data_IF_881411804554
#
_entry.id   IF_881411804554
#
_cell.length_a   1.000
_cell.length_b   1.000
_cell.length_c   1.000
_cell.angle_alpha   90.00
_cell.angle_beta   90.00
_cell.angle_gamma   90.00
#
_symmetry.space_group_name_H-M   'P 1'
#
loop_
_entity.id
_entity.type
_entity.pdbx_description
1 polymer ?
#
# COMPACT_ATOMS: atom_id res chain seq x y z
N UNK A 1 19.27 4.41 8.22
CA UNK A 1 18.88 4.24 6.83
C UNK A 1 19.02 2.95 6.48
N UNK A 2 20.51 2.20 6.57
CA UNK A 2 20.87 1.34 5.78
C UNK A 2 19.92 -0.20 6.36
N UNK A 3 20.05 -0.26 7.93
CA UNK A 3 18.78 -1.43 8.72
C UNK A 3 18.20 -1.41 8.33
N UNK A 4 17.14 0.10 8.05
CA UNK A 4 15.51 0.07 7.75
C UNK A 4 15.53 -0.57 6.37
N UNK A 5 16.63 -0.09 5.34
CA UNK A 5 16.36 -0.65 4.09
C UNK A 5 16.57 -2.13 3.79
N UNK A 6 17.77 -2.44 4.48
CA UNK A 6 17.92 -4.40 4.73
C UNK A 6 16.38 -4.82 5.60
N UNK A 7 16.04 -4.44 6.74
CA UNK A 7 14.68 -4.54 7.43
C UNK A 7 13.83 -5.09 6.33
N UNK A 8 13.46 -4.03 5.48
CA UNK A 8 12.59 -3.76 4.63
C UNK A 8 12.75 -4.83 3.14
N UNK A 9 13.79 -4.92 2.62
CA UNK A 9 13.99 -5.72 2.00
C UNK A 9 14.16 -7.20 2.27
N UNK A 10 14.61 -7.85 3.32
CA UNK A 10 14.22 -8.70 4.22
C UNK A 10 13.03 -9.13 4.79
N UNK A 11 11.95 -8.25 4.73
CA UNK A 11 10.96 -8.89 5.13
C UNK A 11 10.34 -9.99 4.69
N UNK A 12 9.89 -11.13 5.31
CA UNK A 12 10.06 -12.25 4.89
C UNK A 12 8.10 -12.67 4.27
N UNK A 13 7.56 -11.48 4.76
CA UNK A 13 5.96 -11.25 5.07
C UNK A 13 6.06 -10.66 3.22
N UNK A 14 6.52 -9.76 3.37
CA UNK A 14 6.49 -9.33 1.57
C UNK A 14 7.02 -9.84 0.44
N UNK A 15 7.93 -10.68 1.16
CA UNK A 15 8.66 -11.20 -0.08
C UNK A 15 8.17 -12.52 -0.50
N UNK A 16 7.35 -13.33 0.43
CA UNK A 16 6.43 -14.98 0.22
C UNK A 16 5.22 -13.93 -0.04
N UNK A 17 4.46 -13.05 -0.11
CA UNK A 17 3.61 -12.60 -1.00
C UNK A 17 3.93 -12.25 -2.40
N UNK A 18 5.56 -11.66 -2.88
CA UNK A 18 5.80 -11.59 -4.29
C UNK A 18 5.69 -13.11 -4.48
N UNK A 19 6.50 -13.87 -4.38
CA UNK A 19 6.92 -14.91 -4.59
C UNK A 19 5.42 -15.73 -4.87
N UNK A 20 4.90 -16.06 -3.92
CA UNK A 20 3.35 -16.38 -3.88
C UNK A 20 2.19 -16.23 -4.89
N UNK A 21 2.15 -14.98 -5.18
CA UNK A 21 1.77 -14.16 -6.64
C UNK A 21 2.41 -14.71 -8.15
N UNK A 22 3.67 -14.45 -7.92
CA UNK A 22 4.59 -14.66 -9.00
C UNK A 22 4.56 -16.42 -9.97
N UNK A 23 4.71 -16.89 -8.90
CA UNK A 23 4.41 -18.40 -9.20
C UNK A 23 2.97 -19.18 -9.54
N UNK A 24 2.25 -17.98 -9.91
CA UNK A 24 0.57 -18.70 -10.11
C UNK A 24 0.67 -17.86 -11.89
N UNK A 25 1.87 -17.04 -12.03
CA UNK A 25 2.00 -16.76 -13.25
C UNK A 25 3.14 -17.03 -13.84
N UNK A 26 4.05 -17.78 -13.63
CA UNK A 26 5.28 -18.65 -13.98
C UNK A 26 5.19 -20.04 -14.17
N UNK A 27 5.39 -20.43 -15.52
CA UNK A 27 5.49 -22.40 -15.29
C UNK A 27 6.91 -22.08 -15.07
N UNK A 28 7.46 -22.79 -13.86
CA UNK A 28 8.35 -22.83 -13.14
C UNK A 28 9.26 -24.23 -13.85
N UNK A 29 8.97 -25.21 -15.14
CA UNK A 29 9.66 -25.63 -16.05
C UNK A 29 10.07 -25.36 -16.77
N UNK A 30 10.04 -23.95 -17.26
CA UNK A 30 10.61 -23.19 -18.60
C UNK A 30 12.08 -22.61 -18.63
N UNK A 31 12.49 -23.29 -19.20
CA UNK A 31 14.16 -22.88 -19.54
C UNK A 31 14.37 -21.60 -19.01
N UNK A 32 13.66 -20.58 -18.88
CA UNK A 32 14.52 -19.04 -18.43
C UNK A 32 13.10 -18.55 -17.57
N UNK A 33 12.90 -19.36 -16.40
CA UNK A 33 12.25 -18.45 -15.40
C UNK A 33 12.35 -17.32 -14.73
N UNK A 34 13.77 -17.17 -14.96
CA UNK A 34 14.27 -16.09 -14.35
C UNK A 34 14.12 -14.81 -14.81
N UNK A 35 14.02 -14.63 -16.22
CA UNK A 35 13.30 -13.51 -17.12
C UNK A 35 11.72 -12.91 -16.75
N UNK A 36 10.68 -14.12 -16.81
CA UNK A 36 9.76 -14.22 -16.67
C UNK A 36 9.63 -13.62 -15.05
N UNK A 37 10.40 -13.89 -13.86
CA UNK A 37 10.17 -13.11 -12.51
C UNK A 37 10.52 -11.81 -13.15
N UNK A 38 11.70 -11.33 -13.79
CA UNK A 38 11.76 -9.83 -13.94
C UNK A 38 10.92 -9.02 -14.48
N UNK A 39 10.21 -9.46 -15.68
CA UNK A 39 9.26 -8.82 -16.33
C UNK A 39 7.90 -8.57 -15.14
N UNK A 40 7.86 -9.76 -14.36
CA UNK A 40 6.52 -9.26 -13.51
C UNK A 40 7.07 -8.18 -12.21
N UNK A 41 8.29 -8.33 -11.48
CA UNK A 41 8.55 -7.60 -11.27
C UNK A 41 8.72 -6.20 -11.84
N UNK A 42 9.19 -5.99 -12.74
CA UNK A 42 9.30 -4.86 -13.46
C UNK A 42 7.78 -3.86 -13.86
N UNK A 43 6.29 -5.01 -13.79
CA UNK A 43 5.69 -4.77 -14.34
C UNK A 43 4.81 -4.28 -12.82
N UNK A 44 4.63 -5.41 -11.59
CA UNK A 44 3.97 -4.49 -10.11
C UNK A 44 5.25 -3.20 -9.78
N UNK A 45 6.50 -3.06 -10.24
CA UNK A 45 7.07 -1.58 -9.67
C UNK A 45 6.41 -0.44 -10.41
N UNK A 46 5.94 -0.58 -11.78
CA UNK A 46 5.76 0.37 -12.56
C UNK A 46 4.41 0.75 -11.90
N UNK A 47 3.78 -0.36 -11.79
CA UNK A 47 2.22 0.08 -11.26
C UNK A 47 1.78 0.54 -9.96
N UNK A 48 3.21 -0.09 -9.16
CA UNK A 48 2.85 0.91 -7.88
C UNK A 48 3.58 1.99 -7.83
N UNK A 49 4.69 2.33 -8.50
CA UNK A 49 5.15 3.73 -8.82
C UNK A 49 4.26 4.87 -8.91
N UNK A 50 3.36 4.20 -9.98
CA UNK A 50 2.17 5.01 -10.68
C UNK A 50 1.33 4.98 -9.75
N UNK A 51 0.70 4.25 -8.81
CA UNK A 51 -0.21 4.04 -7.79
C UNK A 51 -0.02 5.03 -6.99
N UNK A 52 1.53 4.92 -6.14
CA UNK A 52 2.14 5.94 -4.94
C UNK A 52 2.03 7.32 -5.66
N UNK A 53 2.85 7.86 -6.84
CA UNK A 53 2.82 8.75 -7.36
C UNK A 53 1.57 9.87 -7.45
N UNK A 54 0.13 8.95 -7.81
CA UNK A 54 -1.29 9.21 -8.01
C UNK A 54 -1.46 9.38 -6.18
N UNK A 55 -1.03 8.70 -5.54
CA UNK A 55 -1.88 8.74 -4.09
C UNK A 55 -1.15 9.94 -3.59
N UNK A 56 0.29 9.89 -3.60
CA UNK A 56 1.22 11.75 -2.98
C UNK A 56 0.27 12.84 -3.99
N UNK A 57 0.25 12.78 -4.74
CA UNK A 57 -0.49 13.98 -5.97
C UNK A 57 -1.69 14.68 -5.55
N UNK A 58 -2.92 13.35 -5.58
CA UNK A 58 -3.95 13.29 -5.42
C UNK A 58 -4.42 13.48 -3.58
N UNK A 59 -3.59 13.28 -3.15
CA UNK A 59 -3.52 13.52 -1.61
C UNK A 59 -3.07 15.03 -1.19
N UNK A 60 -2.10 15.23 -1.88
CA UNK A 60 -1.21 16.55 -1.51
C UNK A 60 -2.28 17.47 -2.18
N UNK A 61 -3.06 17.40 -3.37
CA UNK A 61 -4.10 18.49 -3.78
C UNK A 61 -5.45 18.57 -3.01
N UNK A 62 -6.31 17.55 -2.74
CA UNK A 62 -7.13 17.36 -1.58
C UNK A 62 -6.78 17.94 -0.40
N UNK A 63 -5.00 17.64 0.07
CA UNK A 63 -5.25 18.67 1.43
C UNK A 63 -5.21 20.08 1.33
N UNK A 64 -4.38 20.48 0.10
CA UNK A 64 -4.07 21.80 -0.41
C UNK A 64 -5.95 22.50 -0.75
N UNK A 65 -6.90 22.19 -0.75
CA UNK A 65 -8.02 22.06 -1.24
C UNK A 65 -9.09 22.34 -0.25
N UNK A 66 -8.74 21.35 1.12
CA UNK A 66 -9.56 21.58 2.22
C UNK A 66 -8.97 22.35 3.05
N UNK A 67 -7.90 22.77 2.88
CA UNK A 67 -6.94 24.10 3.94
C UNK A 67 -8.26 24.97 3.25
N UNK A 68 -8.50 25.44 2.09
CA UNK A 68 -9.28 26.47 1.95
C UNK A 68 -10.70 26.50 2.59
N UNK A 69 -11.09 25.18 2.83
CA UNK A 69 -12.14 24.83 2.82
C UNK A 69 -12.16 24.10 4.48
N UNK A 70 -11.98 25.25 5.70
CA UNK A 70 -12.09 25.26 6.95
C UNK A 70 -12.66 23.82 7.72
N UNK A 71 -14.36 24.50 7.09
CA UNK A 71 -15.62 23.77 7.64
C UNK A 71 -15.48 21.95 7.17
N UNK A 72 -15.24 21.77 6.27
CA UNK A 72 -14.93 20.72 5.28
C UNK A 72 -13.69 19.92 6.11
N UNK A 73 -12.90 20.41 6.26
CA UNK A 73 -11.47 19.95 6.69
C UNK A 73 -12.09 18.85 8.37
N UNK A 74 -12.93 20.28 8.62
CA UNK A 74 -13.32 19.94 10.62
C UNK A 74 -14.04 18.23 10.74
N UNK A 75 -15.37 18.67 9.80
CA UNK A 75 -16.26 17.60 9.30
C UNK A 75 -15.66 16.19 8.94
N UNK A 76 -14.94 16.44 7.93
CA UNK A 76 -13.72 15.07 7.63
C UNK A 76 -12.83 14.45 9.02
N UNK A 77 -12.18 15.37 9.17
CA UNK A 77 -11.65 15.02 11.34
C UNK A 77 -12.60 14.31 12.07
N UNK A 78 -13.98 14.99 12.19
CA UNK A 78 -15.06 14.82 13.00
C UNK A 78 -15.91 13.31 12.60
N UNK A 79 -15.79 12.91 11.10
CA UNK A 79 -16.36 11.22 10.59
C UNK A 79 -15.23 10.20 11.14
N UNK A 80 -13.88 10.90 10.37
CA UNK A 80 -12.49 9.93 11.09
C UNK A 80 -12.60 9.51 12.59
N UNK A 81 -13.25 10.56 13.19
CA UNK A 81 -12.85 10.67 14.72
C UNK A 81 -14.12 9.40 15.15
N UNK A 82 -14.72 9.47 14.48
CA UNK A 82 -16.66 8.66 15.11
C UNK A 82 -16.07 7.58 14.42
N UNK A 83 -15.67 6.95 13.42
CA UNK A 83 -15.73 5.53 13.27
C UNK A 83 -14.09 5.05 13.84
N UNK A 84 -13.40 5.50 14.25
CA UNK A 84 -12.46 5.12 14.87
C UNK A 84 -13.36 4.99 16.60
N UNK A 85 -13.98 5.68 17.00
CA UNK A 85 -14.65 5.66 18.00
C UNK A 85 -15.78 4.60 18.24
N UNK A 86 -16.64 4.09 17.11
CA UNK A 86 -17.09 3.07 16.36
C UNK A 86 -16.68 1.60 16.56
N UNK A 87 -15.35 1.53 15.84
CA UNK A 87 -14.30 0.40 16.46
C UNK A 87 -13.79 0.56 17.17
N UNK A 88 -13.44 1.29 17.90
CA UNK A 88 -13.13 0.85 19.63
C UNK A 88 -14.46 0.02 20.30
N UNK A 89 -15.49 0.72 20.11
CA UNK A 89 -16.52 0.33 20.63
C UNK A 89 -17.04 -1.08 20.24
N UNK A 90 -17.07 -1.57 18.92
CA UNK A 90 -17.22 -2.49 18.64
C UNK A 90 -16.07 -3.98 18.71
N UNK A 91 -14.93 -3.33 19.09
CA UNK A 91 -13.85 -4.52 19.35
C UNK A 91 -14.09 -4.50 21.13
N UNK A 92 -14.51 -3.26 22.20
CA UNK A 92 -14.89 -3.70 23.23
C UNK A 92 -15.94 -4.74 23.47
N UNK A 93 -16.65 -4.22 22.45
CA UNK A 93 -18.07 -5.24 22.53
C UNK A 93 -18.02 -6.47 22.03
N UNK A 94 -16.68 -7.18 21.40
CA UNK A 94 -16.21 -8.18 20.84
C UNK A 94 -15.90 -9.19 22.34
N UNK A 95 -15.30 -8.45 23.31
CA UNK A 95 -14.70 -8.97 24.64
C UNK A 95 -16.20 -9.36 25.55
#
# INVERSE_FOLDING_TARGET
>A
MKRSLVLSMTNPKAILFYVSFFVQFIDVQANNTGVAFMILAVTLEIISFIYMSFLIFSGAFVTRYLKTKKKLAKLGNGLIGLLFVGFAARLASLH
#
